data_IF_998062672542
#
_entry.id   IF_998062672542
#
_cell.length_a   1.000
_cell.length_b   1.000
_cell.length_c   1.000
_cell.angle_alpha   90.00
_cell.angle_beta   90.00
_cell.angle_gamma   90.00
#
_symmetry.space_group_name_H-M   'P 1'
#
loop_
_entity.id
_entity.type
_entity.pdbx_description
1 polymer ?
#
# COMPACT_ATOMS: atom_id res chain seq x y z
N UNK A 1 -11.91 9.16 -13.77
CA UNK A 1 -11.94 7.98 -12.59
C UNK A 1 -10.89 7.20 -13.16
N UNK A 2 -9.48 6.72 -12.05
CA UNK A 2 -8.36 5.57 -12.20
C UNK A 2 -9.13 5.00 -11.46
N UNK A 3 -9.18 3.54 -11.84
CA UNK A 3 -9.35 2.41 -11.27
C UNK A 3 -7.95 1.39 -11.16
N UNK A 4 -7.42 1.40 -10.38
CA UNK A 4 -6.22 0.26 -9.86
C UNK A 4 -6.96 -1.06 -8.75
N UNK A 5 -5.89 -2.18 -8.87
CA UNK A 5 -6.36 -3.27 -8.53
C UNK A 5 -5.55 -4.03 -7.23
N UNK A 6 -6.04 -4.34 -6.67
CA UNK A 6 -5.28 -5.27 -5.84
C UNK A 6 -6.17 -6.68 -5.36
N UNK A 7 -5.27 -7.88 -5.41
CA UNK A 7 -5.50 -9.14 -5.49
C UNK A 7 -5.28 -9.38 -4.20
N UNK A 8 -6.40 -10.06 -3.75
CA UNK A 8 -6.93 -10.96 -2.75
C UNK A 8 -6.67 -13.07 -2.33
N UNK A 9 -6.76 -13.15 -1.14
CA UNK A 9 -6.77 -14.69 -0.86
C UNK A 9 -8.60 -14.49 -0.92
N UNK A 10 -9.30 -15.88 -0.59
CA UNK A 10 -10.80 -15.80 -0.45
C UNK A 10 -11.31 -15.15 0.80
N UNK A 11 -10.39 -15.69 1.78
CA UNK A 11 -11.15 -14.73 2.78
C UNK A 11 -10.61 -13.23 2.86
N UNK A 12 -9.52 -12.88 2.29
CA UNK A 12 -9.27 -11.48 2.66
C UNK A 12 -10.15 -10.54 1.36
N UNK A 13 -10.35 -11.15 0.50
CA UNK A 13 -11.38 -10.52 -0.41
C UNK A 13 -12.99 -10.32 0.12
N UNK A 14 -13.47 -11.34 0.80
CA UNK A 14 -14.77 -11.15 1.41
C UNK A 14 -14.55 -10.46 2.36
N UNK A 15 -13.10 -9.88 3.27
CA UNK A 15 -13.06 -8.85 4.06
C UNK A 15 -12.93 -7.60 3.38
N UNK A 16 -12.13 -7.84 2.75
CA UNK A 16 -12.20 -6.28 1.76
C UNK A 16 -13.54 -5.79 0.77
N UNK A 17 -14.16 -6.57 0.77
CA UNK A 17 -15.65 -6.29 0.58
C UNK A 17 -16.75 -6.03 1.46
N UNK A 18 -16.52 -6.52 2.30
CA UNK A 18 -17.26 -6.11 3.40
C UNK A 18 -17.15 -4.61 4.16
N UNK A 19 -16.06 -4.71 4.10
CA UNK A 19 -15.08 -3.50 5.01
C UNK A 19 -15.23 -2.82 4.15
N UNK A 20 -14.74 -2.54 2.61
CA UNK A 20 -14.59 -1.96 1.64
C UNK A 20 -13.36 -0.97 2.64
N UNK A 21 -12.24 -1.57 3.52
CA UNK A 21 -10.99 -0.77 3.89
C UNK A 21 -10.02 -1.28 3.12
N UNK A 22 -8.72 -0.19 2.52
CA UNK A 22 -7.48 -0.64 2.07
C UNK A 22 -6.77 -1.10 3.37
N UNK A 23 -6.23 -2.19 3.01
CA UNK A 23 -4.83 -2.69 4.11
C UNK A 23 -3.34 -2.00 3.62
N UNK A 24 -3.13 -1.17 4.26
CA UNK A 24 -1.38 -0.96 3.93
C UNK A 24 -0.32 -1.90 5.37
N UNK A 25 0.84 -2.65 4.20
CA UNK A 25 0.69 -3.34 4.94
C UNK A 25 2.80 -2.60 5.08
N UNK A 26 3.45 -2.97 6.50
CA UNK A 26 4.51 -2.90 6.55
C UNK A 26 5.90 -3.67 5.78
N UNK A 27 6.78 -3.04 5.63
CA UNK A 27 7.90 -4.18 4.41
C UNK A 27 8.58 -5.07 4.36
N UNK A 28 8.39 -5.32 6.48
CA UNK A 28 9.34 -6.36 6.70
C UNK A 28 8.68 -7.62 6.43
N UNK A 29 6.59 -7.61 6.22
CA UNK A 29 5.71 -8.47 5.76
C UNK A 29 6.31 -8.90 4.59
N UNK A 30 6.59 -8.46 3.61
CA UNK A 30 6.72 -8.76 2.13
C UNK A 30 7.32 -9.72 1.46
N UNK A 31 7.03 -9.99 0.54
CA UNK A 31 7.22 -11.85 0.60
C UNK A 31 8.67 -11.27 -0.55
N UNK A 32 9.11 -10.26 -0.59
CA UNK A 32 10.33 -10.10 -1.35
C UNK A 32 11.48 -9.45 -0.41
N UNK A 33 12.33 -10.78 -0.03
CA UNK A 33 13.47 -10.20 1.32
C UNK A 33 14.60 -9.11 0.13
N UNK A 34 14.13 -8.27 -0.87
CA UNK A 34 15.24 -7.72 -1.69
C UNK A 34 14.12 -5.95 -1.56
N UNK A 35 12.96 -6.21 -0.71
CA UNK A 35 12.07 -5.04 -0.84
C UNK A 35 12.79 -3.63 0.06
N UNK A 36 12.85 -2.63 -0.11
CA UNK A 36 13.76 -0.72 0.27
C UNK A 36 15.27 -1.21 0.47
N UNK A 37 16.11 -2.18 -0.80
CA UNK A 37 17.09 -2.48 -1.00
C UNK A 37 17.90 -1.98 -1.88
N UNK A 38 17.40 -1.24 -2.97
CA UNK A 38 17.77 -0.82 -4.21
C UNK A 38 18.94 0.24 -3.48
N UNK A 39 18.94 0.99 -2.74
CA UNK A 39 20.44 1.04 -2.55
C UNK A 39 21.76 0.65 -2.30
N UNK A 40 22.61 0.55 -2.96
CA UNK A 40 23.60 -0.17 -2.64
C UNK A 40 24.80 0.79 -2.00
N UNK A 41 25.49 0.50 -1.16
CA UNK A 41 27.16 1.28 -0.73
C UNK A 41 28.22 0.08 -0.89
N UNK A 42 28.53 0.24 -2.40
CA UNK A 42 29.49 -1.17 -2.48
C UNK A 42 30.98 -0.28 -2.54
N UNK A 43 31.11 1.04 -1.70
CA UNK A 43 32.68 1.67 -2.05
C UNK A 43 32.59 1.97 -0.49
N UNK A 44 33.26 1.63 0.45
CA UNK A 44 33.26 2.17 1.98
C UNK A 44 33.29 0.86 3.03
N UNK A 45 33.99 1.30 4.10
CA UNK A 45 34.48 -0.10 5.46
C UNK A 45 33.20 -0.37 5.70
N UNK A 46 33.14 -1.63 5.89
CA UNK A 46 32.13 -2.62 6.18
C UNK A 46 30.94 -1.71 7.47
N UNK A 47 31.61 -1.19 8.39
CA UNK A 47 30.76 -0.50 9.24
C UNK A 47 29.92 0.70 8.47
N UNK A 48 29.94 0.97 7.45
CA UNK A 48 29.25 1.81 6.88
C UNK A 48 28.11 1.24 6.23
N UNK A 49 28.22 0.34 5.56
CA UNK A 49 26.85 -0.38 5.02
C UNK A 49 26.28 -1.14 6.24
N UNK A 50 26.17 -1.25 7.60
CA UNK A 50 25.44 -1.78 8.53
C UNK A 50 24.59 -0.08 9.18
N UNK A 51 25.44 0.65 8.90
CA UNK A 51 24.99 1.91 9.17
C UNK A 51 23.43 2.18 8.55
N UNK A 52 23.88 2.81 6.88
CA UNK A 52 23.09 2.17 5.76
C UNK A 52 21.64 1.60 6.15
N UNK A 53 22.30 -0.09 6.39
CA UNK A 53 20.91 -0.83 6.34
C UNK A 53 20.38 -0.88 7.63
N UNK A 54 20.99 -0.22 8.83
CA UNK A 54 20.07 0.07 10.09
C UNK A 54 19.21 1.05 10.16
N UNK A 55 19.46 2.28 9.20
CA UNK A 55 18.75 3.46 8.87
C UNK A 55 17.30 2.76 7.75
N UNK A 56 17.95 1.81 7.00
CA UNK A 56 16.59 1.59 5.93
C UNK A 56 15.46 0.78 6.63
N UNK A 57 16.24 -0.01 7.73
CA UNK A 57 15.21 -0.81 8.59
C UNK A 57 14.84 0.31 9.60
N UNK A 58 15.29 0.93 10.41
CA UNK A 58 14.49 2.12 11.34
C UNK A 58 13.55 2.45 9.97
N UNK A 59 13.25 2.68 9.12
CA UNK A 59 12.26 3.36 8.23
C UNK A 59 11.59 2.25 7.86
N UNK A 60 11.40 1.23 7.60
CA UNK A 60 10.61 0.15 7.81
C UNK A 60 9.70 0.15 8.52
N UNK A 61 9.90 0.30 10.08
CA UNK A 61 9.66 0.10 11.03
C UNK A 61 8.07 1.43 11.05
N UNK A 62 8.23 2.57 10.05
CA UNK A 62 8.06 4.01 10.32
C UNK A 62 6.61 3.95 8.94
N UNK A 63 6.72 2.55 8.43
CA UNK A 63 5.93 3.18 7.11
C UNK A 63 5.25 1.91 6.82
N UNK A 64 4.53 1.94 6.17
CA UNK A 64 3.46 1.04 5.68
C UNK A 64 2.92 1.35 4.10
N UNK A 65 2.64 0.31 3.66
CA UNK A 65 2.94 0.20 1.62
C UNK A 65 1.21 -0.23 1.47
N UNK A 66 0.51 0.43 0.57
CA UNK A 66 -0.63 0.00 -0.26
C UNK A 66 0.08 -0.89 -1.79
N UNK A 67 0.19 -1.99 -1.80
CA UNK A 67 0.54 -2.56 -3.32
C UNK A 67 -0.51 -2.50 -3.86
N UNK A 68 -0.47 -1.84 -4.99
CA UNK A 68 -2.12 -1.81 -6.02
C UNK A 68 -1.19 -2.29 -7.31
N UNK A 69 -2.09 -2.62 -8.86
CA UNK A 69 -1.27 -2.78 -9.53
C UNK A 69 -2.46 -2.42 -11.08
N UNK A 70 -2.05 -2.42 -12.05
CA UNK A 70 -2.78 -1.78 -13.26
C UNK A 70 -3.79 -2.98 -14.02
N UNK A 71 -3.28 -4.39 -14.00
CA UNK A 71 -3.88 -5.28 -14.50
C UNK A 71 -4.35 -6.14 -13.59
N UNK A 72 -5.98 -6.23 -13.95
CA UNK A 72 -6.91 -7.25 -12.82
C UNK A 72 -6.72 -9.01 -13.16
N UNK A 73 -6.05 -9.55 -14.73
CA UNK A 73 -6.38 -10.11 -15.36
C UNK A 73 -4.83 -11.18 -15.84
N UNK A 74 -3.90 -10.56 -15.22
CA UNK A 74 -2.15 -11.41 -14.85
C UNK A 74 -2.54 -12.46 -14.46
N UNK A 75 -2.58 -14.07 -15.35
CA UNK A 75 -1.88 -15.05 -14.65
C UNK A 75 -1.25 -15.35 -13.27
N UNK A 76 0.41 -14.79 -13.61
CA UNK A 76 1.20 -15.14 -12.36
C UNK A 76 0.56 -13.95 -11.04
N UNK A 77 -0.11 -12.96 -11.14
CA UNK A 77 -0.42 -12.29 -10.25
C UNK A 77 -1.71 -13.28 -9.30
N UNK A 78 -2.65 -13.90 -10.21
CA UNK A 78 -3.31 -14.81 -9.96
C UNK A 78 -3.32 -16.20 -9.23
N UNK A 79 -1.81 -16.53 -9.56
CA UNK A 79 -1.07 -17.67 -9.13
C UNK A 79 -0.57 -17.50 -7.90
N UNK A 80 0.24 -16.31 -7.67
CA UNK A 80 0.64 -15.83 -6.27
C UNK A 80 -0.09 -15.02 -5.48
N UNK A 81 -1.00 -14.37 -5.59
CA UNK A 81 -1.70 -13.23 -4.66
C UNK A 81 -3.39 -13.89 -4.59
N UNK A 82 -3.72 -14.47 -5.59
CA UNK A 82 -5.41 -14.82 -5.38
C UNK A 82 -5.59 -16.13 -4.86
N UNK A 83 -4.81 -16.64 -4.32
CA UNK A 83 -4.96 -18.72 -3.68
C UNK A 83 -5.12 -19.35 -4.57
N UNK A 84 -4.24 -19.43 -5.70
CA UNK A 84 -3.71 -19.83 -7.00
C UNK A 84 -5.21 -20.26 -7.53
N UNK A 85 -5.78 -18.58 -8.14
CA UNK A 85 -7.12 -18.64 -8.54
C UNK A 85 -8.18 -18.81 -8.14
N UNK A 86 -8.21 -18.56 -6.75
CA UNK A 86 -9.44 -19.22 -6.31
C UNK A 86 -9.98 -17.48 -5.68
N UNK A 87 -9.28 -16.85 -5.10
CA UNK A 87 -9.72 -15.29 -4.45
C UNK A 87 -10.46 -14.22 -5.84
N UNK A 88 -9.98 -13.36 -5.15
CA UNK A 88 -10.14 -11.47 -5.86
C UNK A 88 -9.20 -11.24 -6.04
N UNK A 89 -9.76 -10.10 -7.07
CA UNK A 89 -9.67 -9.14 -7.78
C UNK A 89 -10.65 -7.87 -7.66
N UNK A 90 -9.86 -6.88 -6.88
CA UNK A 90 -10.71 -5.76 -6.47
C UNK A 90 -10.16 -4.37 -6.94
N UNK A 91 -11.17 -4.05 -8.05
CA UNK A 91 -10.88 -2.52 -8.39
C UNK A 91 -11.19 -1.52 -7.76
N UNK A 92 -10.17 -0.72 -7.36
CA UNK A 92 -11.14 0.67 -6.59
C UNK A 92 -10.56 1.80 -7.25
N UNK A 93 -11.60 2.87 -7.09
CA UNK A 93 -11.50 4.21 -7.77
C UNK A 93 -10.61 4.79 -6.65
N UNK A 94 -9.36 4.90 -7.30
CA UNK A 94 -8.24 6.16 -6.59
C UNK A 94 -8.28 7.12 -6.79
N UNK A 95 -9.21 8.08 -7.58
CA UNK A 95 -8.74 9.49 -7.85
C UNK A 95 -9.09 10.04 -6.44
N UNK A 96 -9.59 10.06 -5.41
CA UNK A 96 -9.67 10.51 -4.00
C UNK A 96 -8.43 10.84 -3.32
N UNK A 97 -9.03 12.27 -2.28
CA UNK A 97 -7.69 12.39 -2.00
C UNK A 97 -7.24 11.61 -0.90
N UNK A 98 -7.08 10.52 -0.29
CA UNK A 98 -7.10 9.53 0.29
C UNK A 98 -5.71 9.18 -0.05
N UNK A 99 -5.76 8.41 -1.16
CA UNK A 99 -4.19 8.34 -1.85
C UNK A 99 -3.64 9.03 -3.08
N UNK A 100 -4.13 9.98 -3.03
CA UNK A 100 -3.82 11.23 -3.82
C UNK A 100 -3.18 12.66 -2.96
N UNK A 101 -3.76 12.81 -2.17
CA UNK A 101 -2.94 14.02 -1.16
C UNK A 101 -1.64 14.05 -0.97
N UNK A 102 -0.89 14.45 -0.95
CA UNK A 102 0.38 14.40 -0.37
C UNK A 102 0.36 14.49 1.53
N UNK A 103 -0.56 15.31 2.09
CA UNK A 103 -0.72 15.70 2.99
C UNK A 103 -1.10 14.85 4.12
N UNK A 104 -1.78 13.46 3.31
CA UNK A 104 -1.86 12.04 3.93
C UNK A 104 -0.84 11.08 3.41
N UNK A 105 -0.11 11.06 2.60
CA UNK A 105 0.77 9.96 1.73
C UNK A 105 1.98 10.63 1.50
N UNK A 106 2.97 9.88 2.23
CA UNK A 106 4.57 10.43 1.67
C UNK A 106 4.71 9.95 0.14
N UNK A 107 3.98 8.79 -0.62
CA UNK A 107 4.20 8.64 -1.53
C UNK A 107 2.64 8.64 -1.98
N UNK A 108 2.22 9.30 -3.56
CA UNK A 108 0.98 9.18 -3.51
C UNK A 108 0.20 8.47 -4.98
N UNK A 109 -0.95 7.69 -4.87
CA UNK A 109 -0.98 7.06 -6.16
C UNK A 109 -0.68 7.61 -7.75
N UNK A 110 -0.68 8.59 -7.86
CA UNK A 110 -0.01 9.34 -9.12
C UNK A 110 1.44 9.60 -9.60
N UNK A 111 2.10 8.93 -8.27
CA UNK A 111 3.38 9.23 -8.12
C UNK A 111 4.15 8.08 -7.57
N UNK A 112 2.80 7.14 -7.16
CA UNK A 112 3.81 5.79 -6.88
C UNK A 112 4.00 4.43 -7.81
N UNK A 113 4.31 5.14 -9.27
CA UNK A 113 4.68 3.56 -10.59
C UNK A 113 5.98 3.24 -9.67
N UNK A 114 6.29 2.17 -9.62
CA UNK A 114 7.59 1.37 -9.78
C UNK A 114 7.97 1.06 -10.84
N UNK A 115 9.59 1.28 -10.31
CA UNK A 115 10.42 1.16 -11.18
C UNK A 115 11.26 -0.65 -11.12
N UNK A 116 11.31 -1.11 -12.23
CA UNK A 116 11.80 -2.34 -12.07
C UNK A 116 13.31 -2.09 -12.90
N UNK A 117 14.03 -3.07 -12.08
CA UNK A 117 15.72 -2.54 -12.58
C UNK A 117 16.49 -4.01 -12.17
N UNK A 118 17.24 -4.13 -12.38
CA UNK A 118 18.51 -5.45 -12.32
C UNK A 118 19.59 -4.29 -11.08
N UNK A 119 19.85 -3.83 -11.89
CA UNK A 119 20.74 -2.95 -10.84
C UNK A 119 20.61 -2.08 -9.62
N UNK A 120 21.28 -2.32 -8.57
CA UNK A 120 21.13 -1.40 -7.37
C UNK A 120 21.80 -0.09 -7.47
N UNK A 121 21.35 1.39 -7.06
CA UNK A 121 21.70 2.75 -7.16
C UNK A 121 22.97 2.57 -6.51
N UNK A 122 23.99 3.02 -6.66
CA UNK A 122 24.75 3.33 -5.52
C UNK A 122 24.39 4.32 -4.93
N UNK A 123 25.13 4.17 -3.28
CA UNK A 123 24.64 5.22 -2.44
C UNK A 123 25.48 5.90 -1.69
N UNK A 124 25.82 6.99 -1.92
CA UNK A 124 27.69 7.71 -0.67
C UNK A 124 27.26 7.98 1.22
N UNK A 125 27.68 7.51 1.59
CA UNK A 125 27.64 7.82 2.78
C UNK A 125 27.84 9.57 3.08
N UNK A 126 27.97 10.18 2.14
CA UNK A 126 28.17 11.70 2.83
C UNK A 126 27.58 12.80 3.62
N UNK A 127 27.81 13.48 4.20
CA UNK A 127 26.88 14.35 4.72
C UNK A 127 25.40 14.50 4.20
N UNK A 128 25.84 15.11 2.81
CA UNK A 128 24.46 15.45 2.03
C UNK A 128 23.46 14.05 2.06
N UNK A 129 24.09 13.09 1.78
CA UNK A 129 23.32 11.82 1.43
C UNK A 129 22.56 11.65 2.89
N UNK A 130 23.19 11.91 3.74
CA UNK A 130 22.81 11.18 4.95
C UNK A 130 21.97 12.30 5.59
N UNK A 131 22.07 13.89 5.54
CA UNK A 131 21.19 14.48 5.35
C UNK A 131 19.23 13.87 4.62
N UNK A 132 19.37 14.11 3.38
CA UNK A 132 18.55 13.53 2.83
C UNK A 132 17.85 12.33 3.21
N UNK A 133 18.70 10.98 3.70
CA UNK A 133 17.78 10.09 4.20
C UNK A 133 17.17 10.30 5.84
N UNK A 134 18.05 11.38 6.46
CA UNK A 134 16.98 12.05 7.64
C UNK A 134 15.67 12.83 6.85
N UNK A 135 16.23 13.06 5.98
CA UNK A 135 14.85 14.00 5.84
C UNK A 135 13.50 12.98 5.26
N UNK A 136 13.49 11.57 4.55
CA UNK A 136 13.02 10.72 4.31
C UNK A 136 12.07 10.14 5.54
N UNK A 137 13.19 10.46 6.80
CA UNK A 137 12.62 9.46 8.18
C UNK A 137 11.89 10.79 8.92
N UNK A 138 12.34 11.99 8.80
CA UNK A 138 11.56 12.92 9.78
C UNK A 138 10.73 13.27 8.99
N UNK A 139 10.28 13.91 7.99
CA UNK A 139 8.78 14.16 7.61
C UNK A 139 7.84 13.55 7.89
N UNK A 140 6.61 13.81 8.73
CA UNK A 140 5.21 13.18 9.22
C UNK A 140 4.29 13.32 8.46
N UNK A 141 4.25 14.42 7.64
CA UNK A 141 3.28 14.33 6.29
C UNK A 141 4.06 14.93 4.98
N UNK A 142 4.59 14.35 4.08
CA UNK A 142 5.13 14.77 2.77
C UNK A 142 6.28 15.02 2.94
N UNK A 143 7.56 15.63 1.99
CA UNK A 143 8.64 15.52 1.66
C UNK A 143 8.70 16.92 1.47
N UNK A 144 9.43 17.89 2.57
CA UNK A 144 9.87 19.35 2.29
C UNK A 144 10.79 20.01 0.94
N UNK A 145 11.56 18.76 0.77
CA UNK A 145 12.66 18.85 0.25
C UNK A 145 12.76 18.06 -1.54
N UNK A 146 13.43 18.80 -2.44
CA UNK A 146 13.38 17.87 -3.67
C UNK A 146 14.50 16.59 -3.53
N UNK A 147 15.52 16.67 -2.29
CA UNK A 147 16.46 15.59 -2.82
C UNK A 147 15.76 14.29 -2.00
N UNK A 148 15.06 14.90 -0.66
CA UNK A 148 14.52 13.71 0.07
C UNK A 148 13.33 12.79 -0.58
N UNK A 149 12.75 14.19 -1.62
CA UNK A 149 11.20 13.24 -2.41
C UNK A 149 12.43 12.05 -3.54
N UNK A 150 13.38 12.79 -4.11
CA UNK A 150 13.52 11.93 -5.22
C UNK A 150 14.78 10.32 -4.31
N UNK A 151 15.23 10.57 -3.20
CA UNK A 151 15.31 9.58 -1.95
C UNK A 151 14.20 8.66 -2.30
N UNK A 152 13.50 8.85 -1.55
CA UNK A 152 12.27 8.18 -1.00
C UNK A 152 11.40 7.51 -2.60
N UNK A 153 11.42 8.23 -3.38
CA UNK A 153 11.31 7.18 -4.38
C UNK A 153 11.92 6.15 -4.72
N UNK A 154 12.95 6.43 -4.43
CA UNK A 154 14.29 5.43 -5.12
C UNK A 154 14.30 4.42 -3.99
N UNK A 155 14.10 4.55 -2.56
CA UNK A 155 13.65 3.49 -1.59
C UNK A 155 12.26 2.60 -1.56
N UNK A 156 11.45 3.39 -2.25
CA UNK A 156 10.06 2.44 -1.89
C UNK A 156 9.43 2.31 -3.35
N UNK A 157 10.01 2.77 -4.42
CA UNK A 157 9.18 2.51 -5.95
C UNK A 157 10.16 2.05 -6.77
N UNK A 158 11.60 1.18 -6.13
CA UNK A 158 12.40 0.36 -7.01
C UNK A 158 12.29 -0.65 -6.60
N UNK A 159 12.30 -1.58 -7.57
CA UNK A 159 11.99 -3.54 -7.73
C UNK A 159 12.92 -4.21 -8.41
N UNK A 160 12.72 -4.86 -7.83
CA UNK A 160 13.73 -5.88 -8.76
C UNK A 160 13.08 -6.36 -10.40
N UNK A 161 13.70 -6.52 -11.49
CA UNK A 161 13.08 -6.58 -13.01
C UNK A 161 12.24 -7.88 -13.02
N UNK A 162 12.08 -9.16 -12.22
CA UNK A 162 11.51 -10.02 -12.09
C UNK A 162 10.70 -9.79 -11.80
N UNK A 163 10.32 -9.02 -10.77
CA UNK A 163 8.48 -8.68 -10.97
C UNK A 163 7.98 -7.89 -11.79
N UNK A 164 8.69 -7.57 -12.99
CA UNK A 164 7.88 -6.69 -13.76
C UNK A 164 6.32 -6.91 -14.09
N UNK A 165 5.76 -7.90 -14.32
CA UNK A 165 4.54 -8.28 -14.24
C UNK A 165 3.81 -7.98 -13.19
N UNK A 166 4.15 -7.53 -12.18
CA UNK A 166 3.18 -7.13 -11.54
C UNK A 166 2.54 -5.89 -11.85
N UNK A 167 3.39 -5.08 -12.29
CA UNK A 167 2.81 -3.69 -12.84
C UNK A 167 2.33 -2.44 -11.32
N UNK A 168 2.98 -2.55 -10.47
CA UNK A 168 2.69 -2.12 -9.10
C UNK A 168 3.09 -0.77 -8.89
N UNK A 169 2.31 -0.06 -8.63
CA UNK A 169 2.05 1.02 -7.67
C UNK A 169 1.50 1.07 -6.18
N UNK A 170 2.07 1.98 -5.86
CA UNK A 170 2.33 2.21 -4.21
C UNK A 170 1.75 3.61 -4.18
N UNK A 171 1.28 3.02 -2.80
CA UNK A 171 0.81 4.25 -2.07
C UNK A 171 1.71 4.26 -0.81
N UNK A 172 2.65 5.04 0.18
CA UNK A 172 3.56 5.31 1.06
C UNK A 172 2.90 6.24 2.11
N UNK A 173 2.06 5.62 3.38
CA UNK A 173 1.98 6.00 4.61
C UNK A 173 3.23 5.97 5.54
N UNK A 174 3.11 7.49 6.63
CA UNK A 174 3.85 6.90 7.27
C UNK A 174 3.00 6.77 8.63
N UNK A 175 3.34 5.37 9.38
CA UNK A 175 2.34 5.03 10.04
C UNK A 175 3.22 5.36 11.45
N UNK A 176 2.24 5.40 12.82
CA UNK A 176 2.24 5.85 14.48
C UNK A 176 2.91 4.21 14.86
N UNK A 177 4.02 4.50 15.28
CA UNK A 177 4.72 3.58 16.13
C UNK A 177 4.39 3.80 17.71
N UNK A 178 2.98 2.76 18.04
CA UNK A 178 2.78 2.37 19.32
C UNK A 178 3.56 1.83 20.16
N UNK A 179 5.04 1.33 20.33
CA UNK A 179 5.88 1.18 20.60
C UNK A 179 7.14 2.27 21.67
N UNK A 180 6.60 3.59 21.31
CA UNK A 180 7.75 4.46 21.67
C UNK A 180 6.90 4.88 22.83
N UNK A 181 8.12 5.67 23.83
CA UNK A 181 8.08 6.21 25.25
C UNK A 181 6.94 6.89 24.80
N UNK A 182 6.32 8.23 25.78
CA UNK A 182 5.70 9.04 25.99
C UNK A 182 6.68 10.37 25.87
N UNK A 183 8.15 9.80 26.42
CA UNK A 183 8.97 11.01 25.68
C UNK A 183 8.99 11.28 24.55
N UNK A 184 9.48 10.31 23.76
CA UNK A 184 9.94 10.15 22.25
C UNK A 184 8.61 10.62 21.58
N UNK A 185 6.89 10.54 21.93
CA UNK A 185 5.76 10.95 21.31
C UNK A 185 5.34 12.59 21.05
N UNK A 186 6.56 13.42 22.38
CA UNK A 186 6.14 14.49 22.14
C UNK A 186 6.75 15.24 20.15
N UNK A 187 7.12 14.53 19.83
CA UNK A 187 8.03 14.51 18.31
C UNK A 187 7.37 14.22 17.50
N UNK A 188 6.23 13.42 17.37
CA UNK A 188 5.46 12.53 16.36
C UNK A 188 4.18 13.03 16.62
N UNK A 189 3.90 14.33 15.21
CA UNK A 189 2.45 14.91 15.00
C UNK A 189 1.20 13.97 14.73
N UNK A 190 1.25 12.59 13.82
CA UNK A 190 0.64 11.95 13.65
C UNK A 190 0.06 11.40 14.90
N UNK A 191 1.18 10.93 15.59
CA UNK A 191 0.31 10.27 17.53
C UNK A 191 -0.35 11.10 17.93
N UNK A 192 0.13 12.57 18.26
CA UNK A 192 -0.75 13.71 18.64
C UNK A 192 -1.84 13.38 18.96
N UNK A 193 -2.04 13.88 16.70
CA UNK A 193 -3.45 13.92 16.16
C UNK A 193 -3.68 13.16 16.30
N UNK A 194 -3.94 11.93 16.28
CA UNK A 194 -4.42 10.65 16.54
C UNK A 194 -5.12 10.52 18.19
N UNK A 195 -4.22 10.71 18.97
CA UNK A 195 -4.16 10.60 20.61
C UNK A 195 -5.77 12.05 20.92
N UNK A 196 -5.25 12.79 20.17
CA UNK A 196 -6.16 13.92 20.55
C UNK A 196 -7.85 13.49 19.72
N UNK A 197 -7.77 13.14 18.69
CA UNK A 197 -9.08 12.61 17.94
C UNK A 197 -9.84 11.83 18.04
N UNK A 198 -8.89 10.48 18.81
CA UNK A 198 -9.43 9.11 18.77
C UNK A 198 -10.98 9.01 19.35
N UNK A 199 -10.75 9.83 20.47
CA UNK A 199 -11.98 10.05 21.31
C UNK A 199 -13.53 10.65 20.76
N UNK A 200 -13.10 11.37 20.14
CA UNK A 200 -14.35 12.87 19.32
C UNK A 200 -14.82 12.23 18.00
N UNK A 201 -15.84 12.91 18.58
CA UNK A 201 -17.25 12.79 17.09
C UNK A 201 -17.05 13.98 16.71
N UNK A 202 -17.50 14.34 15.26
CA UNK A 202 -16.98 15.25 14.22
C UNK A 202 -17.76 16.70 14.62
N UNK A 203 -18.86 16.56 15.73
CA UNK A 203 -20.04 17.69 15.88
C UNK A 203 -19.13 18.02 17.15
N UNK A 204 -17.93 17.68 18.26
CA UNK A 204 -17.85 17.32 19.19
C UNK A 204 -16.65 19.14 19.59
N UNK A 205 -15.80 19.19 18.07
CA UNK A 205 -14.75 20.20 18.19
C UNK A 205 -15.02 20.64 17.25
N UNK A 206 -15.57 22.08 16.61
CA UNK A 206 -15.20 22.79 16.17
C UNK A 206 -14.34 23.23 15.41
N UNK A 207 -13.67 22.78 13.91
CA UNK A 207 -12.18 23.62 13.67
C UNK A 207 -11.00 22.09 13.21
N UNK A 208 -11.55 20.93 14.03
CA UNK A 208 -10.56 20.28 13.82
C UNK A 208 -11.00 18.83 12.37
N UNK A 209 -10.12 18.97 11.64
CA UNK A 209 -10.61 17.90 10.49
C UNK A 209 -10.52 16.63 10.80
N UNK A 210 -11.64 16.45 10.99
CA UNK A 210 -11.90 14.99 11.05
C UNK A 210 -11.63 14.31 9.70
N UNK A 211 -11.84 14.36 8.70
CA UNK A 211 -11.38 13.68 7.38
C UNK A 211 -10.16 13.43 7.84
N UNK A 212 -9.23 14.39 7.52
CA UNK A 212 -7.79 13.77 8.28
C UNK A 212 -7.40 12.50 9.24
N UNK A 213 -8.17 13.19 10.22
CA UNK A 213 -8.41 11.72 11.49
C UNK A 213 -8.37 10.33 10.56
N UNK A 214 -9.43 10.44 9.54
CA UNK A 214 -9.82 8.93 9.07
C UNK A 214 -8.46 8.55 8.07
N UNK A 215 -8.09 9.51 6.91
CA UNK A 215 -6.61 9.08 6.05
C UNK A 215 -5.68 8.75 6.87
N UNK A 216 -5.34 9.37 8.57
CA UNK A 216 -3.80 8.96 8.36
C UNK A 216 -3.68 8.31 10.26
N UNK A 217 -4.89 7.99 10.64
CA UNK A 217 -5.13 7.38 11.83
C UNK A 217 -5.67 5.65 11.49
N UNK A 218 -4.98 4.88 12.26
CA UNK A 218 -5.51 3.82 11.29
C UNK A 218 -6.69 2.77 13.08
N UNK A 219 -7.63 1.94 12.31
CA UNK A 219 -8.21 1.99 13.10
C UNK A 219 -7.91 0.56 14.10
N UNK A 220 -6.63 0.02 13.89
CA UNK A 220 -6.37 -1.07 14.50
C UNK A 220 -4.53 -0.78 15.15
N UNK A 221 -4.61 -0.35 16.52
CA UNK A 221 -3.81 0.55 17.20
C UNK A 221 -2.50 -0.20 16.96
N UNK A 222 -3.37 -1.64 17.39
CA UNK A 222 -1.81 -2.86 17.71
C UNK A 222 -1.46 -3.48 16.51
N UNK A 223 -1.95 -3.06 15.21
CA UNK A 223 -1.19 -4.16 14.19
C UNK A 223 0.27 -3.94 14.02
N UNK A 224 0.34 -5.01 13.85
CA UNK A 224 1.55 -5.25 13.32
C UNK A 224 2.44 -5.71 12.08
N UNK A 225 1.25 -6.18 11.47
CA UNK A 225 1.37 -6.38 9.91
C UNK A 225 0.80 -5.21 8.93
N UNK A 226 -0.86 -5.26 9.43
CA UNK A 226 -1.77 -4.77 8.27
C UNK A 226 -2.23 -3.68 9.02
N UNK A 227 -1.96 -1.99 8.83
CA UNK A 227 -3.05 -0.82 8.94
C UNK A 227 -3.81 -0.34 8.30
N UNK A 228 -5.27 -0.67 8.99
CA UNK A 228 -6.41 -0.41 8.30
C UNK A 228 -7.12 0.96 8.29
N UNK A 229 -7.33 1.97 7.70
CA UNK A 229 -8.20 2.93 7.75
C UNK A 229 -9.61 3.47 7.71
N UNK A 230 -10.43 4.11 8.43
CA UNK A 230 -11.62 4.18 8.40
C UNK A 230 -12.34 4.75 7.11
N UNK A 231 -11.75 5.28 6.04
CA UNK A 231 -11.58 5.71 4.96
C UNK A 231 -12.28 4.65 3.93
N UNK A 232 -13.58 4.55 3.75
CA UNK A 232 -14.49 3.42 2.76
C UNK A 232 -13.86 4.16 1.01
N UNK A 233 -13.10 2.82 0.52
CA UNK A 233 -12.62 3.13 -1.34
C UNK A 233 -14.00 2.57 -1.65
N UNK A 234 -14.41 3.38 -2.90
CA UNK A 234 -15.36 3.10 -3.97
C UNK A 234 -14.88 1.87 -4.59
N UNK A 235 -15.29 0.31 -4.16
CA UNK A 235 -14.93 -0.73 -5.64
C UNK A 235 -15.62 -0.18 -6.35
N UNK A 236 -15.45 -0.40 -7.67
CA UNK A 236 -16.24 -0.38 -8.96
C UNK A 236 -15.71 -1.76 -9.41
N UNK A 237 -14.89 -2.59 -9.33
CA UNK A 237 -14.91 -3.90 -10.25
C UNK A 237 -14.82 -4.91 -9.58
N UNK A 238 -15.34 -6.03 -9.68
CA UNK A 238 -15.01 -7.49 -8.75
C UNK A 238 -14.93 -8.97 -9.53
N UNK A 239 -13.65 -8.88 -10.07
CA UNK A 239 -13.04 -10.05 -10.44
C UNK A 239 -13.29 -11.55 -9.21
N UNK A 240 -13.75 -12.51 -10.07
CA UNK A 240 -13.86 -13.69 -9.45
C UNK A 240 -12.71 -14.69 -10.07
N UNK A 241 -11.65 -15.21 -9.31
CA UNK A 241 -10.77 -15.78 -9.93
C UNK A 241 -11.74 -17.32 -10.68
N UNK A 242 -10.40 -17.88 -11.83
CA UNK A 242 -11.13 -19.04 -12.52
C UNK A 242 -11.51 -20.34 -11.59
N UNK A 243 -10.96 -20.29 -10.33
CA UNK A 243 -11.44 -21.77 -9.44
C UNK A 243 -12.05 -21.27 -8.68
N UNK A 244 -12.71 -19.50 -8.67
CA UNK A 244 -13.15 -19.36 -6.96
C UNK A 244 -14.58 -20.35 -6.98
N UNK A 245 -15.55 -20.56 -6.09
CA UNK A 245 -16.56 -21.00 -5.59
C UNK A 245 -17.24 -19.74 -4.76
N UNK A 246 -16.93 -18.78 -5.46
CA UNK A 246 -17.58 -18.17 -4.60
C UNK A 246 -19.07 -17.86 -4.73
N UNK A 247 -19.35 -18.09 -6.17
CA UNK A 247 -20.89 -18.00 -6.92
C UNK A 247 -21.59 -18.78 -5.89
N UNK A 248 -21.25 -20.00 -5.05
CA UNK A 248 -21.66 -20.99 -4.34
C UNK A 248 -21.96 -20.50 -2.64
N UNK A 249 -21.42 -18.76 -2.44
CA UNK A 249 -21.25 -18.35 -1.22
C UNK A 249 -22.36 -17.72 -0.76
N UNK A 250 -23.12 -17.86 0.38
CA UNK A 250 -24.68 -16.97 0.47
C UNK A 250 -24.35 -15.87 0.20
N UNK A 251 -23.05 -14.75 0.37
CA UNK A 251 -22.94 -13.81 0.37
C UNK A 251 -22.54 -13.02 -0.66
N UNK A 252 -22.54 -14.01 -1.92
CA UNK A 252 -22.57 -14.08 -3.27
C UNK A 252 -23.56 -12.57 -4.06
N UNK A 253 -24.33 -12.70 -3.57
CA UNK A 253 -25.20 -11.55 -4.04
C UNK A 253 -25.56 -10.11 -3.30
N UNK A 254 -24.38 -10.30 -2.31
CA UNK A 254 -23.92 -8.68 -1.84
C UNK A 254 -23.07 -8.09 -2.46
N UNK A 255 -22.65 -8.64 -3.62
CA UNK A 255 -21.24 -8.22 -4.33
C UNK A 255 -21.87 -7.34 -5.54
N UNK A 256 -23.14 -7.85 -5.76
CA UNK A 256 -23.98 -6.72 -6.81
C UNK A 256 -24.41 -5.02 -6.22
N UNK A 257 -23.85 -4.69 -6.41
CA UNK A 257 -24.20 -2.99 -6.20
C UNK A 257 -24.24 -1.98 -7.41
N UNK A 258 -25.02 -0.88 -7.44
CA UNK A 258 -25.31 -0.19 -9.13
C UNK A 258 -24.14 0.11 -9.96
N UNK A 259 -22.92 0.46 -9.03
CA UNK A 259 -22.21 1.02 -9.65
C UNK A 259 -20.67 -0.02 -9.37
N UNK A 260 -20.64 -1.33 -9.33
CA UNK A 260 -19.94 -2.04 -9.07
C UNK A 260 -20.11 -3.14 -10.34
N UNK A 261 -19.18 -3.33 -11.15
CA UNK A 261 -18.94 -4.10 -12.58
C UNK A 261 -18.59 -5.53 -11.36
N UNK A 262 -18.92 -6.97 -11.83
CA UNK A 262 -18.40 -8.26 -11.70
C UNK A 262 -18.41 -8.77 -12.68
N UNK A 263 -17.28 -9.62 -12.97
CA UNK A 263 -16.52 -10.50 -13.82
C UNK A 263 -15.94 -12.12 -12.79
N UNK A 264 -16.32 -12.99 -13.63
CA UNK A 264 -15.58 -14.69 -13.85
C UNK A 264 -14.40 -14.63 -14.61
N UNK A 265 -13.45 -15.01 -14.27
CA UNK A 265 -12.33 -15.18 -14.85
C UNK A 265 -12.30 -16.35 -14.88
N UNK A 266 -12.80 -17.20 -16.65
CA UNK A 266 -12.26 -18.02 -17.33
C UNK A 266 -11.07 -18.11 -17.83
N UNK A 267 -10.64 -19.39 -18.19
CA UNK A 267 -9.58 -20.45 -18.76
C UNK A 267 -9.72 -20.11 -20.49
N UNK A 268 -9.21 -19.24 -20.76
CA UNK A 268 -8.81 -19.30 -22.88
C UNK A 268 -8.26 -20.83 -23.00
N UNK A 269 -9.21 -21.50 -23.92
CA UNK A 269 -8.94 -22.54 -24.64
C UNK A 269 -8.05 -22.93 -25.77
N UNK A 270 -8.09 -21.63 -26.50
CA UNK A 270 -6.89 -21.58 -27.45
C UNK A 270 -5.76 -20.93 -27.00
N UNK A 271 -5.46 -19.95 -26.32
CA UNK A 271 -4.19 -19.06 -25.49
C UNK A 271 -3.84 -19.20 -24.16
N UNK A 272 -3.09 -18.63 -23.90
CA UNK A 272 -2.70 -18.65 -22.29
C UNK A 272 -3.05 -17.35 -21.87
N UNK A 273 -4.26 -17.37 -21.74
CA UNK A 273 -5.08 -15.84 -20.90
C UNK A 273 -5.94 -16.47 -20.60
N UNK A 274 -6.43 -15.21 -19.41
CA UNK A 274 -7.85 -15.37 -18.92
C UNK A 274 -8.41 -14.39 -19.25
N UNK A 275 -9.81 -14.66 -19.52
CA UNK A 275 -10.94 -14.12 -20.36
C UNK A 275 -11.84 -13.75 -18.90
N UNK A 276 -12.60 -12.59 -19.21
CA UNK A 276 -13.48 -12.34 -18.25
C UNK A 276 -15.04 -12.27 -18.70
N UNK A 277 -16.06 -12.74 -17.84
CA UNK A 277 -16.74 -12.58 -18.45
C UNK A 277 -17.93 -12.59 -17.73
N UNK A 278 -18.85 -11.19 -17.53
CA UNK A 278 -19.69 -10.09 -16.82
C UNK A 278 -20.70 -10.93 -16.47
N UNK A 279 -20.98 -11.24 -14.69
CA UNK A 279 -21.63 -11.27 -14.21
C UNK A 279 -22.74 -10.53 -14.24
N UNK A 280 -24.02 -10.56 -13.96
CA UNK A 280 -25.68 -9.94 -13.37
C UNK A 280 -26.00 -10.58 -12.14
N UNK A 281 -26.79 -9.77 -11.69
CA UNK A 281 -27.59 -10.10 -10.57
C UNK A 281 -29.08 -11.07 -10.75
N UNK A 282 -29.03 -12.02 -10.46
CA UNK A 282 -30.26 -12.83 -10.98
C UNK A 282 -31.15 -12.32 -10.48
#
# INVERSE_FOLDING_TARGET
MTILYKYYSYAGGKAALKSQNLGFRKPEFFNDPFELTALSNSVGPAGKQETLKARIDQLKDQVAILCLTRSAINPLMWAHYADQHQGFVIGYDVSGPFLNSPDYNLITVDSGDVLYTNTKTPFALNPESMEALNGVYQHAMGFEGAADRALARRLFLTKHASWVYEEEVRVVKKVIDWTRTAEEDQADPLRSFYMLTRHLEPHEVPGIDFELGYFVAPLNENARELYLYKHKMPIREVYLGARSTYMDDPDFAEIFQPERQVFKLDVNQTSWSLERRKLAPE
#
